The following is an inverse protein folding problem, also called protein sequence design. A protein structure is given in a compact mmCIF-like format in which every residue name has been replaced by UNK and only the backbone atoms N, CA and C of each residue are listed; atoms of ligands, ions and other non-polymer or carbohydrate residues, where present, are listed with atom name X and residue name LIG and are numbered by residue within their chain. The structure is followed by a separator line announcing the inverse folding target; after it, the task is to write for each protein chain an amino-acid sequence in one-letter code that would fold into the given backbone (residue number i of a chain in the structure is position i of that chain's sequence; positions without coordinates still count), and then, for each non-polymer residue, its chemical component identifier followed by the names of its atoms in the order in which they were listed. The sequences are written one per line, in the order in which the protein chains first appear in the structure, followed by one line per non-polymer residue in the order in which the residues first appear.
data_IF_574029323149
#
_entry.id   IF_574029323149
#
_cell.length_a   1.000
_cell.length_b   1.000
_cell.length_c   1.000
_cell.angle_alpha   90.00
_cell.angle_beta   90.00
_cell.angle_gamma   90.00
#
_symmetry.space_group_name_H-M   'P 1'
#
loop_
_entity.id
_entity.type
_entity.pdbx_description
1 polymer ?
#
# COMPACT_ATOMS: atom_id res chain seq x y z
N UNK A 1 24.23 2.18 -16.92
CA UNK A 1 24.72 3.44 -16.77
C UNK A 1 23.68 4.75 -15.94
N UNK A 2 22.34 4.25 -16.15
CA UNK A 2 21.02 4.73 -15.82
C UNK A 2 21.33 4.48 -14.14
N UNK A 3 21.09 3.14 -13.89
CA UNK A 3 20.82 2.47 -12.27
C UNK A 3 22.00 3.14 -11.70
N UNK A 4 23.55 2.87 -11.73
CA UNK A 4 24.13 3.79 -11.23
C UNK A 4 24.20 5.03 -10.86
N UNK A 5 23.97 6.02 -11.97
CA UNK A 5 23.26 7.48 -12.08
C UNK A 5 22.39 7.55 -10.66
N UNK A 6 21.45 6.83 -10.94
CA UNK A 6 19.90 6.56 -9.61
C UNK A 6 20.77 6.24 -8.49
N UNK A 7 21.76 5.53 -8.39
CA UNK A 7 22.02 4.94 -6.98
C UNK A 7 23.07 6.25 -6.74
N UNK A 8 23.69 7.24 -7.07
CA UNK A 8 24.47 8.44 -7.05
C UNK A 8 22.50 9.37 -6.40
N UNK A 9 21.96 9.32 -7.43
CA UNK A 9 20.49 10.52 -6.65
C UNK A 9 20.07 9.90 -5.76
N UNK A 10 20.14 8.63 -5.28
CA UNK A 10 18.96 8.27 -3.91
C UNK A 10 20.21 8.58 -2.89
N UNK A 11 22.09 8.30 -2.86
CA UNK A 11 22.53 8.81 -1.76
C UNK A 11 22.45 10.19 -1.82
N UNK A 12 22.36 10.99 -2.57
CA UNK A 12 22.36 12.32 -2.20
C UNK A 12 20.96 13.18 -1.87
N UNK A 13 20.16 12.22 -1.25
CA UNK A 13 18.36 12.35 -0.49
C UNK A 13 17.61 12.97 -1.84
N UNK A 14 17.95 12.47 -3.04
CA UNK A 14 17.24 13.03 -4.66
C UNK A 14 17.58 14.74 -4.87
N UNK A 15 18.99 14.89 -4.22
CA UNK A 15 19.74 16.02 -5.23
C UNK A 15 20.18 16.31 -6.59
N UNK A 16 19.20 15.88 -7.45
CA UNK A 16 19.67 15.58 -8.51
C UNK A 16 20.69 16.73 -9.24
N UNK A 17 20.54 18.08 -9.04
CA UNK A 17 21.87 19.17 -9.12
C UNK A 17 22.70 19.06 -8.87
N UNK A 18 23.13 18.65 -7.58
CA UNK A 18 24.52 18.01 -7.01
C UNK A 18 24.94 17.07 -8.02
N UNK A 19 24.08 16.10 -7.65
CA UNK A 19 24.61 14.48 -8.34
C UNK A 19 25.02 14.93 -9.76
N UNK A 20 24.06 15.75 -10.66
CA UNK A 20 24.64 15.88 -12.22
C UNK A 20 26.33 16.64 -11.94
N UNK A 21 26.32 17.40 -11.22
CA UNK A 21 27.35 17.92 -10.84
C UNK A 21 28.73 17.45 -10.44
N UNK A 22 28.51 16.58 -9.40
CA UNK A 22 29.42 15.53 -8.96
C UNK A 22 29.86 14.46 -10.04
N UNK A 23 29.09 13.91 -10.45
CA UNK A 23 28.88 12.78 -11.17
C UNK A 23 28.55 12.90 -12.79
N UNK A 24 29.73 13.49 -12.96
CA UNK A 24 29.65 14.50 -14.51
C UNK A 24 30.08 13.61 -15.60
N UNK A 25 30.66 12.22 -15.38
CA UNK A 25 31.74 10.85 -16.16
C UNK A 25 30.52 10.17 -16.54
N UNK A 26 29.59 9.90 -15.36
CA UNK A 26 28.52 9.04 -15.16
C UNK A 26 27.28 9.75 -15.97
N UNK A 27 27.28 11.29 -15.69
CA UNK A 27 26.36 11.87 -16.43
C UNK A 27 26.06 11.46 -17.87
N UNK A 28 27.36 11.78 -18.57
CA UNK A 28 27.83 11.97 -19.99
C UNK A 28 27.45 10.24 -20.75
N UNK A 29 27.44 9.46 -19.75
CA UNK A 29 27.58 7.85 -20.34
C UNK A 29 25.82 7.59 -20.46
N UNK A 30 24.72 8.73 -20.08
CA UNK A 30 23.68 8.38 -20.41
C UNK A 30 22.59 8.85 -21.38
N UNK A 31 22.22 7.91 -21.94
CA UNK A 31 21.33 8.12 -23.23
C UNK A 31 20.74 9.90 -23.28
N UNK A 32 20.71 10.10 -24.54
CA UNK A 32 20.50 11.49 -24.64
C UNK A 32 18.83 11.66 -24.11
N UNK A 33 18.19 10.74 -24.04
CA UNK A 33 16.61 11.09 -23.81
C UNK A 33 17.27 11.71 -22.25
N UNK A 34 17.99 10.53 -21.41
CA UNK A 34 18.21 10.58 -19.89
C UNK A 34 18.37 11.68 -19.34
N UNK A 35 19.41 12.45 -20.32
CA UNK A 35 20.02 13.06 -19.96
C UNK A 35 19.65 14.77 -20.06
N UNK A 36 18.47 14.88 -20.75
CA UNK A 36 17.26 15.96 -20.85
C UNK A 36 16.51 15.70 -20.12
N UNK A 37 15.63 14.28 -20.03
CA UNK A 37 14.52 14.14 -18.41
C UNK A 37 15.01 14.50 -17.59
N UNK A 38 16.80 14.24 -16.87
CA UNK A 38 17.22 15.17 -15.68
C UNK A 38 17.14 15.86 -15.63
N UNK A 39 17.99 17.19 -16.63
CA UNK A 39 17.54 18.14 -16.85
C UNK A 39 16.78 18.77 -16.63
N UNK A 40 15.60 18.61 -16.75
CA UNK A 40 14.49 19.59 -16.85
C UNK A 40 13.63 18.79 -15.60
N UNK A 41 13.78 17.88 -14.77
CA UNK A 41 13.27 17.74 -13.94
C UNK A 41 12.72 18.61 -13.63
N UNK A 42 11.42 18.68 -12.71
CA UNK A 42 10.55 19.21 -12.34
C UNK A 42 9.80 20.27 -13.23
N UNK A 43 10.10 20.89 -14.20
CA UNK A 43 9.90 21.74 -14.84
C UNK A 43 8.44 20.97 -15.76
N UNK A 44 8.63 20.03 -15.96
CA UNK A 44 7.78 18.77 -16.50
C UNK A 44 7.04 18.13 -15.82
N UNK A 45 6.95 18.01 -14.23
CA UNK A 45 6.70 17.49 -12.80
C UNK A 45 7.11 16.10 -13.28
N UNK A 46 8.53 15.37 -14.24
CA UNK A 46 8.92 14.20 -14.29
C UNK A 46 10.15 14.23 -12.94
N UNK A 47 10.45 13.35 -12.60
CA UNK A 47 11.17 12.63 -11.36
C UNK A 47 11.66 11.46 -11.93
N UNK A 48 12.62 11.21 -10.91
CA UNK A 48 13.51 9.75 -10.70
C UNK A 48 12.80 9.14 -9.80
N UNK A 49 12.04 7.83 -10.01
CA UNK A 49 11.74 7.03 -8.31
C UNK A 49 12.24 5.63 -9.03
N UNK A 50 12.53 5.39 -7.46
CA UNK A 50 13.69 4.32 -7.01
C UNK A 50 12.58 3.23 -6.84
N UNK A 51 12.49 1.78 -7.01
CA UNK A 51 11.24 1.14 -7.08
C UNK A 51 11.78 -0.15 -6.33
N UNK A 52 13.38 -0.11 -5.95
CA UNK A 52 13.83 -1.35 -5.59
C UNK A 52 14.36 -2.42 -6.17
N UNK A 53 15.36 -2.52 -5.58
CA UNK A 53 16.17 -3.77 -6.59
C UNK A 53 16.76 -3.17 -7.07
N UNK A 54 17.47 -1.65 -7.14
CA UNK A 54 18.21 -1.38 -8.38
C UNK A 54 17.22 -0.90 -9.32
N UNK A 55 16.27 -0.81 -9.74
CA UNK A 55 15.32 -0.57 -10.45
C UNK A 55 14.81 1.21 -10.27
N UNK A 56 15.10 1.75 -11.72
CA UNK A 56 14.40 3.00 -11.38
C UNK A 56 13.55 3.23 -12.42
N UNK A 57 12.40 4.00 -12.34
CA UNK A 57 11.58 4.89 -13.54
C UNK A 57 11.12 6.17 -13.46
N UNK A 58 11.17 6.99 -14.66
CA UNK A 58 10.86 8.27 -14.92
C UNK A 58 9.18 7.95 -14.56
N UNK A 59 8.43 8.95 -13.80
CA UNK A 59 7.43 8.94 -13.40
C UNK A 59 6.90 10.41 -13.62
N UNK A 60 5.55 10.77 -13.71
CA UNK A 60 4.84 12.46 -13.58
C UNK A 60 5.30 12.18 -11.96
N UNK A 61 5.09 13.17 -11.21
CA UNK A 61 5.22 13.65 -9.77
C UNK A 61 3.89 13.47 -9.42
N UNK A 62 3.49 13.22 -8.17
CA UNK A 62 2.31 13.03 -7.61
C UNK A 62 1.37 14.16 -7.46
N UNK A 63 2.13 15.30 -7.41
CA UNK A 63 1.45 16.33 -7.00
C UNK A 63 1.44 17.91 -8.36
N UNK A 64 1.87 16.74 -9.39
CA UNK A 64 1.33 17.50 -10.78
C UNK A 64 -0.46 17.94 -10.95
N UNK A 65 -1.32 17.08 -10.33
CA UNK A 65 -2.82 17.33 -10.37
C UNK A 65 -3.38 17.93 -9.63
N UNK A 66 -2.73 18.09 -8.21
CA UNK A 66 -3.18 18.98 -7.43
C UNK A 66 -3.03 19.89 -7.83
N UNK A 67 -1.08 20.73 -8.14
CA UNK A 67 -1.12 22.23 -8.48
C UNK A 67 -1.84 22.45 -9.67
N UNK A 68 -2.13 21.84 -10.67
CA UNK A 68 -2.77 22.38 -11.86
C UNK A 68 -4.09 22.27 -11.55
N UNK A 69 -4.76 21.70 -11.40
CA UNK A 69 -6.33 21.05 -11.15
C UNK A 69 -7.01 21.36 -9.46
N UNK A 70 -6.20 21.64 -8.38
CA UNK A 70 -7.27 21.68 -7.41
C UNK A 70 -8.21 22.84 -7.00
N UNK A 71 -7.85 23.97 -7.62
CA UNK A 71 -8.03 25.49 -7.44
C UNK A 71 -9.20 25.33 -8.36
N UNK A 72 -10.07 24.43 -9.14
CA UNK A 72 -10.67 24.50 -9.75
C UNK A 72 -12.21 23.31 -9.60
N UNK A 73 -11.21 22.29 -8.91
CA UNK A 73 -12.12 20.68 -8.66
C UNK A 73 -13.15 21.20 -7.34
N UNK A 74 -14.26 20.30 -7.46
CA UNK A 74 -15.04 20.14 -6.31
C UNK A 74 -14.24 19.79 -5.03
N UNK A 75 -14.73 20.25 -3.59
CA UNK A 75 -13.72 19.83 -2.26
C UNK A 75 -13.84 18.21 -2.15
N UNK A 76 -14.94 17.54 -2.85
CA UNK A 76 -14.45 15.92 -2.45
C UNK A 76 -13.49 15.36 -3.37
N UNK A 77 -13.54 16.15 -4.58
CA UNK A 77 -12.41 15.94 -5.92
C UNK A 77 -10.51 15.92 -5.30
N UNK A 78 -10.89 17.09 -5.13
CA UNK A 78 -9.95 18.23 -4.33
C UNK A 78 -9.19 17.30 -3.24
N UNK A 79 -9.77 16.78 -1.79
CA UNK A 79 -9.42 15.79 -1.18
C UNK A 79 -8.97 14.91 -1.50
N UNK A 80 -9.74 14.22 -2.54
CA UNK A 80 -9.05 12.83 -3.10
C UNK A 80 -7.63 12.83 -3.85
N UNK A 81 -7.17 13.99 -4.56
CA UNK A 81 -6.23 14.33 -5.25
C UNK A 81 -5.16 14.50 -4.17
N UNK A 82 -5.59 15.70 -3.63
CA UNK A 82 -4.06 15.81 -2.43
C UNK A 82 -3.94 14.64 -1.90
N UNK A 83 -4.63 13.53 -1.42
CA UNK A 83 -3.91 12.50 -0.25
C UNK A 83 -3.56 11.49 -1.63
N UNK A 84 -4.31 11.26 -2.47
CA UNK A 84 -3.39 10.70 -3.47
C UNK A 84 -1.94 10.88 -3.78
N UNK A 85 -2.17 12.52 -3.65
CA UNK A 85 -0.92 12.71 -4.66
C UNK A 85 0.08 13.00 -3.11
N UNK A 86 0.23 12.76 -1.82
CA UNK A 86 0.81 12.44 -0.57
C UNK A 86 1.08 10.91 -0.46
N UNK A 87 -0.07 10.19 -0.78
CA UNK A 87 0.24 9.07 -0.75
C UNK A 87 1.28 7.89 -1.45
N UNK A 88 1.05 8.87 -2.71
CA UNK A 88 2.10 8.19 -3.93
C UNK A 88 3.85 9.20 -3.67
N UNK A 89 4.13 9.89 -3.32
CA UNK A 89 5.66 10.44 -3.12
C UNK A 89 6.54 9.44 -2.81
N UNK A 90 5.90 7.93 -2.55
CA UNK A 90 6.95 6.75 -2.82
C UNK A 90 6.21 5.55 -3.09
N UNK A 91 6.69 4.27 -3.17
CA UNK A 91 6.11 3.31 -3.52
C UNK A 91 5.39 2.97 -2.49
N UNK A 92 4.14 2.25 -2.47
CA UNK A 92 3.49 2.45 -1.33
C UNK A 92 3.42 0.20 -0.92
N UNK A 93 3.90 -0.86 -1.77
CA UNK A 93 4.69 -2.25 -2.05
C UNK A 93 5.03 -2.46 -2.83
N UNK A 94 6.14 -3.29 -2.97
CA UNK A 94 6.68 -3.86 -4.44
C UNK A 94 7.07 -5.06 -3.74
N UNK A 95 7.31 -6.06 -4.86
CA UNK A 95 7.66 -7.31 -4.51
C UNK A 95 6.55 -8.25 -3.44
N UNK A 96 5.50 -7.80 -3.21
CA UNK A 96 4.80 -8.43 -1.97
C UNK A 96 5.62 -8.05 -0.58
N UNK A 97 6.02 -6.94 -0.57
CA UNK A 97 6.44 -6.18 0.39
C UNK A 97 5.69 -4.94 0.76
N UNK A 98 5.46 -4.13 1.78
CA UNK A 98 5.32 -3.16 2.66
C UNK A 98 5.98 -2.29 1.99
N UNK A 99 6.10 -1.35 1.79
CA UNK A 99 7.18 -0.38 1.31
C UNK A 99 7.09 0.62 2.32
N UNK A 100 5.95 0.80 2.72
CA UNK A 100 4.99 1.60 3.98
C UNK A 100 5.86 1.29 5.32
N UNK A 101 5.08 1.89 6.23
CA UNK A 101 5.45 1.85 7.85
C UNK A 101 3.59 1.25 7.84
N UNK A 102 3.63 -0.01 8.94
CA UNK A 102 2.28 -0.42 9.44
C UNK A 102 1.35 0.66 10.10
N UNK A 103 1.79 2.16 11.08
CA UNK A 103 1.28 3.24 11.25
C UNK A 103 0.21 4.03 10.04
N UNK A 104 1.69 4.33 8.75
CA UNK A 104 0.90 5.01 7.78
C UNK A 104 -0.23 3.83 7.17
N UNK A 105 0.32 2.61 6.79
CA UNK A 105 -1.05 2.06 6.16
C UNK A 105 -2.67 2.08 7.13
N UNK A 106 -2.45 1.68 8.55
CA UNK A 106 -3.15 1.91 9.16
C UNK A 106 -3.92 4.06 8.99
N UNK A 107 -2.87 4.47 8.55
CA UNK A 107 -3.37 5.94 8.62
C UNK A 107 -4.43 6.59 7.16
N UNK A 108 -3.87 5.00 6.15
CA UNK A 108 -4.52 5.39 4.96
C UNK A 108 -5.74 4.75 5.01
N UNK A 109 -6.33 3.54 5.59
CA UNK A 109 -7.25 3.15 6.44
C UNK A 109 -8.19 4.28 6.57
N UNK A 110 -7.67 4.70 7.58
CA UNK A 110 -8.89 5.49 8.22
C UNK A 110 -9.10 6.89 7.50
N UNK A 111 -8.12 7.59 7.00
CA UNK A 111 -8.30 8.83 5.72
C UNK A 111 -9.46 8.03 4.93
N UNK A 112 -9.56 6.61 4.32
CA UNK A 112 -10.43 6.40 2.90
C UNK A 112 -11.63 6.01 3.50
N UNK A 113 -11.86 5.66 5.25
CA UNK A 113 -13.32 5.16 5.51
C UNK A 113 -13.74 6.38 5.81
N UNK A 114 -13.01 7.68 6.48
CA UNK A 114 -13.47 9.12 6.39
C UNK A 114 -14.48 9.62 5.42
N UNK A 115 -13.33 9.56 4.24
CA UNK A 115 -13.97 9.98 3.00
C UNK A 115 -14.85 9.19 2.47
N UNK A 116 -14.91 7.88 2.46
CA UNK A 116 -16.57 7.54 1.98
C UNK A 116 -17.28 7.89 2.85
N UNK A 117 -17.24 7.98 4.18
CA UNK A 117 -18.49 8.83 5.04
C UNK A 117 -18.77 10.08 4.69
N UNK A 118 -17.50 10.81 4.41
CA UNK A 118 -18.11 12.44 4.01
C UNK A 118 -18.44 12.79 2.71
N UNK A 119 -18.14 11.59 1.85
CA UNK A 119 -18.56 12.20 0.50
C UNK A 119 -19.14 10.83 -0.48
N UNK A 120 -19.73 10.41 0.23
CA UNK A 120 -20.54 8.84 -0.51
C UNK A 120 -21.53 9.61 -1.78
N UNK A 121 -20.86 9.99 -2.09
CA UNK A 121 -21.53 11.01 -3.78
C UNK A 121 -20.22 11.26 -4.58
N UNK A 122 -19.69 10.81 -3.97
CA UNK A 122 -17.97 11.80 -4.64
C UNK A 122 -17.77 10.72 -6.06
N UNK A 123 -17.34 11.57 -7.27
CA UNK A 123 -16.79 10.98 -8.79
C UNK A 123 -16.02 9.75 -8.09
N UNK A 124 -15.20 9.69 -7.11
CA UNK A 124 -14.22 9.08 -6.52
C UNK A 124 -14.23 7.78 -5.67
N UNK A 125 -15.68 7.88 -5.84
CA UNK A 125 -16.33 7.01 -4.73
C UNK A 125 -15.86 5.26 -4.67
N UNK A 126 -15.52 4.91 -5.94
CA UNK A 126 -15.33 3.36 -6.05
C UNK A 126 -14.31 3.39 -5.59
N UNK A 127 -12.76 3.98 -6.06
CA UNK A 127 -11.69 4.37 -5.78
C UNK A 127 -11.50 4.32 -4.48
N UNK A 128 -11.94 5.44 -3.87
CA UNK A 128 -12.05 5.40 -2.28
C UNK A 128 -12.16 4.11 -1.58
N UNK A 129 -13.11 3.42 -1.76
CA UNK A 129 -13.89 1.99 -1.70
C UNK A 129 -12.42 0.76 -1.90
N UNK A 130 -12.35 0.50 -2.86
CA UNK A 130 -10.96 -0.23 -3.00
C UNK A 130 -9.94 0.80 -2.36
N UNK A 131 -9.54 1.65 -2.22
CA UNK A 131 -8.42 1.50 -1.56
C UNK A 131 -8.83 1.17 0.02
N UNK A 132 -9.82 1.70 0.47
CA UNK A 132 -10.37 1.21 1.95
C UNK A 132 -10.18 -0.49 2.20
N UNK A 133 -10.59 -1.21 0.96
CA UNK A 133 -10.83 -2.59 1.03
C UNK A 133 -9.38 -3.18 0.72
N UNK A 134 -8.23 -2.46 0.08
CA UNK A 134 -7.09 -3.06 0.28
C UNK A 134 -6.27 -2.73 1.68
N UNK A 135 -6.32 -1.24 1.70
CA UNK A 135 -5.55 -1.18 3.08
C UNK A 135 -5.92 -1.76 4.31
N UNK A 136 -7.51 -2.07 4.61
CA UNK A 136 -7.86 -2.63 5.86
C UNK A 136 -7.46 -4.78 5.35
N UNK A 137 -7.38 -4.53 4.55
CA UNK A 137 -7.30 -5.79 4.05
C UNK A 137 -5.56 -6.38 4.38
N UNK A 138 -4.36 -5.68 4.37
CA UNK A 138 -3.21 -5.66 4.59
C UNK A 138 -3.10 -5.57 5.62
N UNK A 139 -3.32 -4.41 6.61
CA UNK A 139 -3.27 -4.47 7.95
C UNK A 139 -3.48 -5.49 8.80
N UNK A 140 -4.96 -6.67 8.21
CA UNK A 140 -4.68 -7.89 9.22
C UNK A 140 -4.37 -9.29 8.29
N UNK A 141 -3.76 -8.92 7.44
CA UNK A 141 -2.89 -10.31 6.41
C UNK A 141 -1.90 -9.86 5.87
N UNK A 142 -1.45 -9.06 5.77
CA UNK A 142 -0.23 -8.78 5.47
C UNK A 142 -0.38 -8.55 3.78
N UNK A 143 1.07 -9.02 3.54
CA UNK A 143 1.43 -8.99 2.21
C UNK A 143 2.70 -10.63 2.15
N UNK A 144 3.39 -11.11 1.60
CA UNK A 144 3.87 -12.67 1.44
C UNK A 144 5.04 -12.07 1.94
N UNK A 145 5.81 -11.00 1.65
CA UNK A 145 7.31 -10.70 2.34
C UNK A 145 6.73 -9.50 3.39
N UNK A 146 5.82 -9.36 3.61
CA UNK A 146 5.75 -8.42 5.18
C UNK A 146 4.05 -9.20 5.74
N UNK A 147 4.47 -10.12 6.34
CA UNK A 147 3.37 -10.81 6.88
C UNK A 147 3.20 -10.63 8.38
N UNK A 148 1.79 -10.16 8.54
CA UNK A 148 1.40 -10.14 9.74
C UNK A 148 1.70 -10.83 11.06
N UNK A 149 1.39 -12.38 10.15
CA UNK A 149 2.06 -13.24 11.47
C UNK A 149 2.44 -14.87 10.00
N UNK A 150 2.96 -15.93 10.40
CA UNK A 150 3.17 -16.82 9.40
C UNK A 150 2.00 -17.76 9.67
N UNK A 151 2.03 -17.85 10.94
CA UNK A 151 1.15 -18.92 11.88
C UNK A 151 -0.24 -18.39 12.21
N UNK A 152 -0.37 -16.77 12.32
CA UNK A 152 -1.69 -16.71 12.69
C UNK A 152 -2.50 -17.35 14.50
N UNK A 153 -1.55 -17.94 15.05
CA UNK A 153 -1.84 -18.78 16.06
C UNK A 153 -0.90 -18.13 17.67
N UNK A 154 -1.72 -18.92 18.94
CA UNK A 154 -1.85 -18.24 19.92
C UNK A 154 -0.08 -18.63 19.91
N UNK A 155 0.82 -18.01 20.84
CA UNK A 155 2.26 -17.98 20.91
C UNK A 155 2.84 -18.18 19.57
N UNK A 156 2.74 -17.64 18.55
CA UNK A 156 3.60 -17.57 17.57
C UNK A 156 3.99 -16.11 17.58
N UNK A 157 5.02 -16.42 16.30
CA UNK A 157 5.36 -15.15 15.96
C UNK A 157 4.38 -14.05 15.46
N UNK A 158 4.56 -12.70 15.52
CA UNK A 158 3.79 -11.80 14.72
C UNK A 158 4.18 -10.35 14.49
N UNK A 159 5.19 -9.63 13.14
CA UNK A 159 5.20 -8.50 13.37
C UNK A 159 4.50 -7.23 14.85
N UNK A 160 5.48 -7.33 15.28
CA UNK A 160 5.19 -6.12 16.80
C UNK A 160 4.13 -4.96 16.47
N UNK A 161 4.99 -4.42 14.89
CA UNK A 161 3.93 -3.13 15.00
C UNK A 161 2.86 -3.56 14.09
N UNK A 162 2.39 -4.00 13.25
CA UNK A 162 1.42 -4.62 12.52
C UNK A 162 0.40 -4.60 13.82
N UNK A 163 0.77 -6.20 14.65
CA UNK A 163 0.08 -5.66 16.33
C UNK A 163 -0.29 -4.81 17.13
N UNK A 164 0.99 -3.58 17.12
CA UNK A 164 0.32 -1.92 17.61
C UNK A 164 -0.50 -1.99 17.14
N UNK A 165 -0.63 -1.64 15.76
CA UNK A 165 -1.46 -1.13 14.87
C UNK A 165 -3.37 -1.56 14.76
N UNK A 166 -3.08 -3.07 15.22
CA UNK A 166 -4.22 -3.92 15.06
C UNK A 166 -4.76 -3.54 16.52
N UNK A 167 -4.22 -3.37 17.38
CA UNK A 167 -4.04 -3.03 19.11
C UNK A 167 -5.15 -2.22 18.57
N UNK A 168 -4.38 -0.93 18.17
CA UNK A 168 -4.99 0.51 18.40
C UNK A 168 -6.04 0.95 17.44
N UNK A 169 -6.60 -0.17 16.72
CA UNK A 169 -7.96 -0.49 15.91
C UNK A 169 -8.89 -0.42 16.88
N UNK A 170 -8.41 -1.63 17.73
CA UNK A 170 -9.55 -2.13 18.43
C UNK A 170 -10.08 -1.04 19.65
N UNK A 171 -9.70 -0.14 19.83
CA UNK A 171 -10.17 0.62 20.82
C UNK A 171 -10.56 1.90 19.82
N UNK A 172 -10.67 2.80 18.67
CA UNK A 172 -11.16 3.17 17.91
C UNK A 172 -12.48 3.36 17.77
N UNK A 173 -13.40 3.31 18.46
CA UNK A 173 -14.84 3.34 18.56
C UNK A 173 -16.00 3.99 17.32
N UNK A 174 -15.31 4.80 16.68
CA UNK A 174 -15.91 5.77 15.82
C UNK A 174 -15.27 4.79 14.61
N UNK A 175 -14.15 4.00 14.69
CA UNK A 175 -13.97 3.38 12.90
C UNK A 175 -14.44 2.26 12.99
N UNK A 176 -15.09 1.50 11.73
CA UNK A 176 -15.92 0.58 11.29
C UNK A 176 -14.89 -0.92 11.51
N UNK A 177 -13.18 -0.09 11.76
CA UNK A 177 -12.48 -1.32 11.52
C UNK A 177 -12.17 -1.33 13.19
N UNK A 178 -12.32 -0.95 14.37
CA UNK A 178 -12.67 -1.77 15.83
C UNK A 178 -13.12 -2.78 15.82
N UNK A 179 -14.20 -3.05 15.68
CA UNK A 179 -14.88 -4.57 15.52
C UNK A 179 -13.85 -5.74 15.20
N UNK A 180 -13.54 -5.23 13.55
CA UNK A 180 -12.72 -6.43 13.19
C UNK A 180 -11.00 -6.92 13.71
N UNK A 181 -10.45 -5.41 14.37
CA UNK A 181 -9.52 -5.27 15.08
C UNK A 181 -9.81 -6.46 16.62
N UNK A 182 -10.84 -6.07 16.80
CA UNK A 182 -11.06 -7.06 18.07
C UNK A 182 -11.43 -8.65 17.91
N UNK A 183 -12.23 -8.44 16.74
CA UNK A 183 -12.52 -10.41 16.40
C UNK A 183 -11.14 -11.03 16.06
N UNK A 184 -10.10 -9.98 15.08
CA UNK A 184 -8.78 -10.43 15.16
C UNK A 184 -8.14 -10.98 16.20
N UNK A 185 -7.95 -9.99 16.88
CA UNK A 185 -7.17 -10.34 18.39
C UNK A 185 -7.48 -11.31 18.91
N UNK A 186 -9.24 -12.10 19.34
CA UNK A 186 -9.68 -12.67 19.94
C UNK A 186 -9.46 -13.85 19.04
N UNK A 187 -9.65 -13.84 17.25
CA UNK A 187 -9.33 -15.24 16.91
C UNK A 187 -7.55 -15.35 16.88
N UNK A 188 -6.51 -14.84 17.16
CA UNK A 188 -4.93 -14.98 16.98
C UNK A 188 -4.97 -15.48 18.79
N UNK A 189 -5.71 -15.00 19.05
CA UNK A 189 -5.51 -15.66 21.08
C UNK A 189 -6.96 -17.06 21.37
N UNK A 190 -7.43 -17.54 20.23
CA UNK A 190 -8.14 -18.99 20.04
C UNK A 190 -7.18 -19.90 19.85
N UNK A 191 -7.05 -21.11 20.65
CA UNK A 191 -6.28 -22.31 19.95
C UNK A 191 -6.56 -22.71 18.71
N UNK A 192 -6.00 -22.62 18.01
CA UNK A 192 -6.19 -23.87 16.56
C UNK A 192 -7.26 -24.80 16.43
N UNK A 193 -7.18 -25.46 17.70
CA UNK A 193 -8.49 -26.78 17.49
C UNK A 193 -9.96 -25.98 17.97
N UNK A 194 -9.74 -25.12 18.93
CA UNK A 194 -10.85 -24.44 18.76
C UNK A 194 -11.57 -23.87 17.50
N UNK A 195 -10.72 -23.12 17.13
CA UNK A 195 -11.29 -22.56 15.75
C UNK A 195 -11.23 -23.45 14.65
N UNK A 196 -10.89 -24.33 14.50
CA UNK A 196 -11.16 -25.43 13.46
C UNK A 196 -12.64 -25.60 13.41
N UNK A 197 -13.16 -25.95 14.55
CA UNK A 197 -14.13 -26.58 15.06
C UNK A 197 -15.70 -25.35 14.52
N UNK A 198 -14.95 -24.06 14.35
CA UNK A 198 -15.73 -22.85 14.11
C UNK A 198 -16.10 -22.33 12.85
N UNK A 199 -14.86 -22.86 11.88
CA UNK A 199 -14.80 -22.54 10.60
C UNK A 199 -14.94 -23.65 9.65
N UNK A 200 -16.00 -23.48 8.96
CA UNK A 200 -16.33 -24.81 7.91
C UNK A 200 -15.52 -24.41 6.62
N UNK A 201 -14.38 -25.31 6.22
CA UNK A 201 -12.99 -24.80 5.16
C UNK A 201 -13.20 -26.05 4.76
N UNK A 202 -12.59 -26.26 3.20
CA UNK A 202 -12.11 -27.56 2.62
C UNK A 202 -10.87 -27.24 2.86
N UNK A 203 -10.15 -28.81 3.16
CA UNK A 203 -8.98 -29.23 3.44
C UNK A 203 -8.22 -29.09 1.90
N UNK A 204 -8.47 -28.89 0.80
CA UNK A 204 -8.22 -29.27 -0.41
C UNK A 204 -8.44 -28.17 -1.23
N UNK A 205 -7.81 -27.37 -1.84
CA UNK A 205 -7.84 -26.39 -3.28
C UNK A 205 -8.36 -26.90 -4.44
N UNK A 206 -8.95 -25.94 -5.10
CA UNK A 206 -10.03 -25.89 -6.61
C UNK A 206 -8.96 -27.35 -7.31
N UNK A 207 -7.65 -27.47 -7.27
CA UNK A 207 -6.82 -28.50 -7.85
C UNK A 207 -7.24 -30.12 -7.19
N UNK A 208 -7.46 -30.10 -5.81
CA UNK A 208 -7.45 -31.25 -5.03
C UNK A 208 -6.09 -31.45 -4.12
N UNK A 209 -5.38 -30.51 -4.29
CA UNK A 209 -4.02 -30.24 -3.36
C UNK A 209 -4.56 -30.08 -2.18
N UNK A 210 -3.88 -30.86 -1.27
CA UNK A 210 -3.99 -30.34 0.13
C UNK A 210 -3.61 -28.59 0.60
N UNK A 211 -4.14 -27.70 1.21
CA UNK A 211 -4.07 -26.93 1.77
C UNK A 211 -3.39 -26.26 2.55
N UNK A 212 -2.25 -25.27 2.22
CA UNK A 212 -1.18 -24.88 3.89
C UNK A 212 -2.29 -24.64 4.80
N UNK A 213 -1.42 -24.63 6.11
CA UNK A 213 -1.82 -23.37 7.06
C UNK A 213 -2.02 -22.30 6.49
N UNK A 214 -1.24 -21.53 5.85
CA UNK A 214 -1.36 -20.35 5.47
C UNK A 214 -2.74 -20.09 4.62
N UNK A 215 -3.14 -20.62 4.12
CA UNK A 215 -4.14 -20.99 3.24
C UNK A 215 -5.15 -20.79 4.00
N UNK A 216 -5.34 -22.11 4.63
CA UNK A 216 -6.65 -22.67 5.41
C UNK A 216 -6.92 -21.42 6.48
N UNK A 217 -5.66 -20.43 7.28
CA UNK A 217 -6.26 -19.55 8.20
C UNK A 217 -6.54 -18.05 7.38
N UNK A 218 -5.83 -18.37 6.68
CA UNK A 218 -6.55 -16.93 5.55
C UNK A 218 -8.04 -17.09 5.64
N UNK A 219 -8.98 -18.19 4.85
CA UNK A 219 -9.64 -18.52 4.95
C UNK A 219 -10.91 -17.91 5.78
N UNK A 220 -10.87 -18.68 7.34
CA UNK A 220 -11.13 -18.41 8.08
C UNK A 220 -11.10 -17.47 8.54
N UNK A 221 -9.79 -16.36 8.30
CA UNK A 221 -10.14 -14.93 8.53
C UNK A 221 -11.02 -14.13 7.81
N UNK A 222 -11.26 -14.43 6.41
CA UNK A 222 -11.85 -13.76 5.45
C UNK A 222 -13.50 -13.74 6.12
N UNK A 223 -13.99 -15.22 6.11
CA UNK A 223 -14.83 -15.62 6.44
C UNK A 223 -15.51 -14.32 8.23
N UNK A 224 -14.28 -14.65 8.72
CA UNK A 224 -14.31 -14.09 10.33
C UNK A 224 -14.72 -12.27 10.08
N UNK A 225 -14.18 -11.63 9.25
CA UNK A 225 -13.92 -10.07 9.23
C UNK A 225 -15.13 -9.76 8.05
N UNK A 226 -15.08 -10.63 7.03
CA UNK A 226 -16.11 -10.69 5.69
C UNK A 226 -15.06 -9.39 5.19
N UNK A 227 -14.01 -9.68 4.56
CA UNK A 227 -13.56 -8.65 4.04
C UNK A 227 -13.24 -9.48 2.43
N UNK A 228 -13.30 -8.65 1.63
CA UNK A 228 -12.80 -9.51 0.42
C UNK A 228 -11.48 -8.65 -0.42
N UNK A 229 -10.82 -10.31 -0.78
CA UNK A 229 -9.40 -10.46 -1.06
C UNK A 229 -9.36 -9.19 -2.08
N UNK A 230 -8.08 -7.98 -2.08
CA UNK A 230 -7.99 -7.40 -2.97
C UNK A 230 -7.83 -7.49 -4.72
N UNK A 231 -7.18 -9.07 -4.35
CA UNK A 231 -6.86 -10.35 -5.45
C UNK A 231 -8.05 -10.51 -6.25
N UNK A 232 -8.80 -10.36 -5.56
CA UNK A 232 -10.10 -10.99 -6.77
C UNK A 232 -10.76 -10.17 -7.23
N UNK A 233 -10.84 -8.89 -7.39
CA UNK A 233 -11.33 -8.10 -7.91
C UNK A 233 -11.42 -8.03 -9.61
N UNK A 234 -12.14 -7.64 -10.27
CA UNK A 234 -12.58 -7.98 -11.84
C UNK A 234 -12.20 -7.07 -12.68
N UNK A 235 -12.12 -5.71 -11.56
CA UNK A 235 -11.21 -4.19 -12.19
C UNK A 235 -10.37 -4.27 -11.46
N UNK A 236 -9.12 -4.10 -12.51
CA UNK A 236 -8.15 -3.50 -11.99
C UNK A 236 -7.61 -1.84 -12.50
N UNK A 237 -7.45 -1.21 -10.95
CA UNK A 237 -7.26 -0.03 -10.79
C UNK A 237 -5.93 0.34 -10.07
N UNK A 238 -4.56 1.21 -10.59
CA UNK A 238 -3.49 0.89 -10.13
C UNK A 238 -3.61 2.62 -9.77
N UNK A 239 -3.98 2.30 -8.09
CA UNK A 239 -3.70 3.94 -7.22
C UNK A 239 -2.73 4.20 -6.70
N UNK A 240 -1.33 3.45 -7.33
CA UNK A 240 -0.37 3.53 -6.53
C UNK A 240 0.98 4.08 -7.09
N UNK A 241 0.49 4.74 -8.36
CA UNK A 241 1.50 5.20 -8.91
C UNK A 241 1.72 6.62 -9.41
N UNK A 242 0.48 6.80 -9.37
CA UNK A 242 0.05 8.48 -9.70
C UNK A 242 -1.29 8.82 -8.80
N UNK A 243 -1.29 10.28 -8.86
CA UNK A 243 -2.84 10.92 -8.19
C UNK A 243 -4.39 10.21 -8.44
N UNK A 244 -4.30 9.60 -9.30
CA UNK A 244 -5.60 9.04 -9.67
C UNK A 244 -5.81 7.75 -10.80
#
# INVERSE_FOLDING_TARGET
AFEAFGYAVLEQKQDLKKVMQSQKKLFAQLSPRDQYLLQHEGQAYIELLYQGEGMFTYRRQPNYLVDVFSKTLPADQKEFLSRMAKDNQDIFYNDGALAVSWKELTERALFWEKFIQKYPKSYFINDAKLLFNEYRYFIFFGLDNTPVSNEYASNTWFDPDALQQIRFLSTQSQSSLAKPAQQFLKFIATPVDERNKQFKIDLTDENGQKKSTYQIVHEQLEQLLKFDSPWNTEVYRDCHIDAV
#
